data_IF_502755246016
#
_entry.id   IF_502755246016
#
_cell.length_a   1.000
_cell.length_b   1.000
_cell.length_c   1.000
_cell.angle_alpha   90.00
_cell.angle_beta   90.00
_cell.angle_gamma   90.00
#
_symmetry.space_group_name_H-M   'P 1'
#
loop_
_entity.id
_entity.type
_entity.pdbx_description
1 polymer ?
#
# COMPACT_ATOMS: atom_id res chain seq x y z
N UNK A 1 -14.16 -2.45 -10.48
CA UNK A 1 -13.23 -2.38 -9.24
C UNK A 1 -13.18 -4.11 -8.54
N UNK A 2 -12.57 -4.62 -8.54
CA UNK A 2 -12.01 -6.20 -8.01
C UNK A 2 -12.53 -5.79 -6.78
N UNK A 3 -11.70 -5.04 -6.21
CA UNK A 3 -11.77 -4.71 -4.88
C UNK A 3 -13.15 -4.61 -3.92
N UNK A 4 -13.91 -3.83 -4.82
CA UNK A 4 -15.57 -3.38 -3.79
C UNK A 4 -15.83 -4.75 -4.07
N UNK A 5 -15.83 -5.59 -5.55
CA UNK A 5 -16.47 -6.72 -5.50
C UNK A 5 -16.37 -8.16 -4.83
N UNK A 6 -14.76 -7.98 -4.59
CA UNK A 6 -14.25 -9.05 -3.55
C UNK A 6 -15.45 -8.74 -1.99
N UNK A 7 -14.86 -7.49 -1.36
CA UNK A 7 -15.75 -6.67 -0.10
C UNK A 7 -17.74 -7.58 -0.22
N UNK A 8 -18.02 -6.90 -1.73
CA UNK A 8 -19.57 -7.53 -1.47
C UNK A 8 -19.52 -9.29 -1.27
N UNK A 9 -18.45 -10.12 -1.97
CA UNK A 9 -18.94 -10.87 -2.13
C UNK A 9 -18.39 -11.41 -0.09
N UNK A 10 -17.45 -11.04 -0.32
CA UNK A 10 -17.15 -11.63 1.13
C UNK A 10 -18.67 -10.94 2.35
N UNK A 11 -19.11 -9.53 2.18
CA UNK A 11 -20.08 -9.26 3.05
C UNK A 11 -21.35 -9.95 2.50
N UNK A 12 -21.55 -10.78 1.68
CA UNK A 12 -22.70 -11.72 1.34
C UNK A 12 -22.53 -12.59 1.92
N UNK A 13 -20.97 -13.25 2.05
CA UNK A 13 -21.12 -14.59 2.94
C UNK A 13 -21.36 -14.49 4.37
N UNK A 14 -20.15 -13.39 5.11
CA UNK A 14 -20.37 -13.48 6.22
C UNK A 14 -21.38 -12.45 7.02
N UNK A 15 -22.12 -11.67 6.25
CA UNK A 15 -22.87 -10.63 7.24
C UNK A 15 -22.47 -9.87 7.90
N UNK A 16 -21.24 -9.33 8.34
CA UNK A 16 -21.21 -8.75 9.75
C UNK A 16 -22.00 -7.65 9.92
N UNK A 17 -22.31 -7.30 10.70
CA UNK A 17 -22.47 -6.70 12.03
C UNK A 17 -22.36 -5.02 12.37
N UNK A 18 -21.13 -5.22 13.39
CA UNK A 18 -20.42 -4.33 14.47
C UNK A 18 -19.38 -3.94 13.64
N UNK A 19 -18.71 -4.57 13.21
CA UNK A 19 -17.16 -4.45 12.41
C UNK A 19 -17.48 -5.02 11.21
N UNK A 20 -16.78 -4.34 9.81
CA UNK A 20 -16.54 -4.95 9.35
C UNK A 20 -15.74 -6.04 8.68
N UNK A 21 -14.47 -6.68 9.59
CA UNK A 21 -13.85 -7.32 9.40
C UNK A 21 -13.57 -7.87 11.28
N UNK A 22 -14.50 -8.47 11.60
CA UNK A 22 -14.71 -8.66 13.10
C UNK A 22 -13.23 -10.11 13.43
N UNK A 23 -13.25 -9.87 14.74
CA UNK A 23 -12.56 -11.18 15.63
C UNK A 23 -13.32 -12.34 15.17
N UNK A 24 -12.61 -13.82 15.25
CA UNK A 24 -12.99 -15.21 15.35
C UNK A 24 -14.42 -15.26 16.08
N UNK A 25 -14.54 -14.76 17.12
CA UNK A 25 -15.30 -14.72 18.41
C UNK A 25 -16.67 -13.21 17.93
N UNK A 26 -16.42 -12.56 17.01
CA UNK A 26 -17.41 -11.86 16.48
C UNK A 26 -17.51 -10.31 17.89
N UNK A 27 -16.55 -10.40 18.58
CA UNK A 27 -16.89 -9.36 19.48
C UNK A 27 -15.92 -8.33 19.78
N UNK A 28 -15.10 -8.52 18.28
CA UNK A 28 -14.41 -6.84 18.35
C UNK A 28 -13.94 -6.45 17.04
N UNK A 29 -13.42 -5.81 16.78
CA UNK A 29 -12.20 -5.77 15.73
C UNK A 29 -11.16 -6.75 15.25
N UNK A 30 -10.92 -6.94 14.46
CA UNK A 30 -9.78 -7.82 13.78
C UNK A 30 -8.45 -6.69 14.19
N UNK A 31 -8.07 -7.95 15.21
CA UNK A 31 -6.51 -7.48 15.49
C UNK A 31 -5.75 -7.43 14.97
N UNK A 32 -4.69 -6.29 14.95
CA UNK A 32 -3.05 -6.22 13.90
C UNK A 32 -2.31 -7.39 13.55
N UNK A 33 -2.34 -7.96 14.90
CA UNK A 33 -1.36 -9.57 14.94
C UNK A 33 -2.48 -10.43 14.04
N UNK A 34 -3.60 -10.43 14.00
CA UNK A 34 -4.23 -11.26 12.87
C UNK A 34 -3.96 -10.80 11.77
N UNK A 35 -4.20 -9.80 11.35
CA UNK A 35 -4.26 -8.97 9.79
C UNK A 35 -2.62 -9.43 9.42
N UNK A 36 -1.53 -9.36 10.50
CA UNK A 36 -0.34 -9.67 10.23
C UNK A 36 0.14 -11.01 9.63
N UNK A 37 -0.63 -12.19 10.61
CA UNK A 37 -0.53 -13.96 10.45
C UNK A 37 -1.62 -14.10 8.94
N UNK A 38 -2.60 -13.38 8.85
CA UNK A 38 -3.13 -13.34 7.24
C UNK A 38 -2.30 -12.79 6.44
N UNK A 39 -1.78 -11.58 6.46
CA UNK A 39 -0.84 -11.46 5.30
C UNK A 39 0.26 -12.31 5.12
N UNK A 40 1.29 -12.59 5.83
CA UNK A 40 1.97 -13.81 5.94
C UNK A 40 1.25 -15.27 5.26
N UNK A 41 0.33 -15.54 5.67
CA UNK A 41 -0.16 -16.88 5.18
C UNK A 41 -0.38 -16.66 3.52
N UNK A 42 -1.05 -15.50 3.45
CA UNK A 42 -0.91 -14.91 1.87
C UNK A 42 0.31 -14.62 1.05
N UNK A 43 1.03 -14.27 1.72
CA UNK A 43 2.47 -14.28 0.94
C UNK A 43 3.01 -15.82 1.11
N UNK A 44 3.37 -16.32 1.44
CA UNK A 44 3.15 -18.02 1.53
C UNK A 44 2.90 -18.47 0.76
N UNK A 45 1.67 -18.52 0.40
CA UNK A 45 0.61 -18.83 -0.63
C UNK A 45 0.81 -18.76 -2.04
N UNK A 46 1.19 -17.90 -2.10
CA UNK A 46 1.61 -16.88 -3.30
C UNK A 46 3.24 -17.40 -3.87
N UNK A 47 4.18 -17.72 -3.14
CA UNK A 47 5.37 -18.16 -3.29
C UNK A 47 6.43 -16.80 -3.03
N UNK A 48 6.20 -16.15 -2.30
CA UNK A 48 6.78 -14.62 -2.41
C UNK A 48 7.67 -14.64 -0.77
N UNK A 49 9.23 -15.48 -1.71
CA UNK A 49 10.38 -15.24 -0.83
C UNK A 49 10.70 -13.54 0.13
N UNK A 50 10.54 -12.48 -0.51
CA UNK A 50 10.42 -11.38 0.51
C UNK A 50 9.96 -11.09 1.82
N UNK A 51 11.24 -11.12 2.94
CA UNK A 51 10.94 -10.80 4.26
C UNK A 51 9.89 -9.47 4.79
N UNK A 52 9.10 -8.69 3.62
CA UNK A 52 8.14 -7.74 4.30
C UNK A 52 7.46 -8.07 4.91
N UNK A 53 6.93 -7.19 5.99
CA UNK A 53 5.38 -7.48 6.71
C UNK A 53 4.21 -6.75 6.21
N UNK A 54 3.60 -6.56 6.77
CA UNK A 54 1.84 -6.19 6.27
C UNK A 54 1.80 -4.79 5.66
N UNK A 55 2.95 -4.08 5.86
CA UNK A 55 3.61 -2.42 5.28
C UNK A 55 3.86 -2.68 4.14
N UNK A 56 4.44 -3.92 3.17
CA UNK A 56 4.75 -4.06 2.35
C UNK A 56 3.94 -3.02 1.51
N UNK A 57 2.09 -3.95 1.85
CA UNK A 57 0.99 -3.77 0.55
C UNK A 57 0.90 -2.61 0.98
N UNK A 58 1.01 -0.89 1.97
CA UNK A 58 0.85 0.04 1.93
C UNK A 58 2.18 0.90 1.05
N UNK A 59 3.39 0.00 1.45
CA UNK A 59 4.32 0.76 0.26
C UNK A 59 4.06 0.01 -0.95
N UNK A 60 3.77 -0.68 -1.57
CA UNK A 60 3.48 -0.68 -2.94
C UNK A 60 2.38 -0.09 -3.68
N UNK A 61 1.37 0.15 -3.10
CA UNK A 61 0.69 0.93 -3.17
C UNK A 61 1.10 2.45 -3.85
N UNK A 62 2.07 2.67 -2.80
CA UNK A 62 2.06 4.27 -2.67
C UNK A 62 3.00 4.68 -3.56
N UNK A 63 4.15 3.88 -3.68
CA UNK A 63 5.44 4.01 -4.94
C UNK A 63 4.62 3.58 -5.98
N UNK A 64 3.43 2.87 -6.38
CA UNK A 64 2.66 2.21 -7.98
C UNK A 64 2.03 3.34 -7.97
N UNK A 65 1.72 4.39 -6.91
CA UNK A 65 0.69 5.59 -7.30
C UNK A 65 1.56 6.85 -7.82
N UNK A 66 2.48 6.93 -7.44
CA UNK A 66 3.96 7.56 -7.18
C UNK A 66 4.45 7.57 -9.10
N UNK A 67 5.05 5.98 -9.21
CA UNK A 67 5.17 5.78 -10.34
C UNK A 67 4.50 6.66 -11.28
N UNK A 68 3.01 5.99 -11.51
CA UNK A 68 2.16 6.52 -12.34
C UNK A 68 2.12 8.15 -12.31
N UNK A 69 2.60 9.17 -11.72
CA UNK A 69 2.62 10.23 -10.93
C UNK A 69 1.22 11.21 -10.79
N UNK A 70 1.35 10.44 -10.25
CA UNK A 70 -0.30 11.12 -8.86
C UNK A 70 0.88 11.87 -7.87
N UNK A 71 0.46 13.16 -7.85
CA UNK A 71 1.03 13.96 -6.80
C UNK A 71 1.13 13.72 -5.34
N UNK A 72 2.32 13.97 -5.05
CA UNK A 72 2.48 13.49 -2.92
C UNK A 72 1.46 14.19 -1.96
N UNK A 73 0.71 15.20 -2.40
CA UNK A 73 -0.44 15.54 -1.61
C UNK A 73 -1.95 14.49 -1.66
N UNK A 74 -1.95 14.05 -2.80
CA UNK A 74 -2.60 13.19 -3.17
C UNK A 74 -2.77 11.70 -2.58
N UNK A 75 -1.44 11.40 -2.75
CA UNK A 75 -0.80 9.92 -2.00
C UNK A 75 -1.33 9.82 -0.73
N UNK A 76 -0.56 11.24 -0.22
CA UNK A 76 -1.11 11.25 1.73
C UNK A 76 -2.17 11.60 2.27
N UNK A 77 -3.18 11.75 1.07
CA UNK A 77 -4.81 11.74 1.73
C UNK A 77 -5.23 10.21 1.42
N UNK A 78 -4.90 9.80 0.48
CA UNK A 78 -5.60 8.53 0.19
C UNK A 78 -4.97 7.16 1.40
N UNK A 79 -3.66 7.69 1.48
CA UNK A 79 -2.75 6.71 2.80
C UNK A 79 -3.06 7.28 4.16
N UNK A 80 -4.17 8.05 4.48
CA UNK A 80 -4.51 8.56 5.67
C UNK A 80 -3.31 8.95 6.78
N UNK A 81 -1.92 9.37 6.19
CA UNK A 81 -0.80 9.97 7.08
C UNK A 81 -0.95 11.39 7.57
N UNK A 82 -1.13 11.24 9.07
CA UNK A 82 -1.12 12.68 9.42
C UNK A 82 0.31 13.02 9.44
N UNK A 83 1.36 12.53 9.21
CA UNK A 83 2.32 13.65 9.00
C UNK A 83 3.17 13.13 7.27
N UNK A 84 3.90 14.28 6.60
CA UNK A 84 4.51 13.99 5.43
C UNK A 84 5.82 13.37 5.80
N UNK A 85 6.22 13.67 7.00
CA UNK A 85 7.73 12.18 7.08
C UNK A 85 7.71 10.82 6.47
N UNK A 86 6.24 10.35 6.96
CA UNK A 86 5.87 8.89 6.72
C UNK A 86 5.74 8.61 4.92
N UNK A 87 5.41 9.54 3.85
CA UNK A 87 5.02 9.88 3.03
C UNK A 87 6.56 10.49 1.96
N UNK A 88 7.51 11.15 2.48
CA UNK A 88 8.70 11.50 1.78
C UNK A 88 9.57 10.54 2.12
N UNK A 89 9.66 9.06 2.76
CA UNK A 89 10.67 7.66 2.05
C UNK A 89 9.43 6.85 1.05
N UNK A 90 8.55 7.68 0.85
CA UNK A 90 8.41 7.14 -1.04
C UNK A 90 9.15 7.85 -2.20
N UNK A 91 9.39 9.33 -1.58
CA UNK A 91 10.31 9.77 -2.76
C UNK A 91 11.38 9.30 -3.11
N UNK A 92 12.28 8.56 -2.09
CA UNK A 92 13.83 8.29 -2.21
C UNK A 92 13.37 7.19 -2.93
N UNK A 93 12.33 6.16 -2.87
CA UNK A 93 12.41 5.06 -3.06
C UNK A 93 12.23 4.96 -5.14
N UNK A 94 11.36 5.82 -5.45
CA UNK A 94 10.74 6.48 -6.74
C UNK A 94 12.02 7.13 -6.94
N UNK A 95 12.75 7.83 -6.57
CA UNK A 95 14.15 8.85 -6.92
C UNK A 95 15.09 7.50 -7.33
N UNK A 96 15.33 6.44 -6.51
CA UNK A 96 16.41 5.59 -6.56
C UNK A 96 15.38 4.50 -8.05
N UNK A 97 14.52 4.60 -8.66
CA UNK A 97 14.56 3.74 -10.12
C UNK A 97 14.29 4.56 -10.96
N UNK A 98 14.04 6.34 -10.38
CA UNK A 98 14.06 7.16 -12.09
C UNK A 98 15.41 7.52 -12.05
N UNK A 99 16.34 6.62 -12.02
CA UNK A 99 18.18 6.53 -12.42
C UNK A 99 18.48 6.64 -14.52
N UNK A 100 17.21 7.17 -15.17
CA UNK A 100 16.60 7.44 -16.00
C UNK A 100 16.34 8.91 -17.17
N UNK A 101 16.22 9.89 -15.48
CA UNK A 101 16.09 10.79 -15.81
C UNK A 101 16.81 12.06 -16.02
N UNK A 102 17.49 12.62 -17.42
CA UNK A 102 18.47 13.70 -17.90
C UNK A 102 18.30 14.71 -16.91
N UNK A 103 19.16 14.88 -16.47
CA UNK A 103 19.16 16.02 -15.61
C UNK A 103 18.68 17.44 -16.69
N UNK A 104 18.53 18.47 -15.99
CA UNK A 104 17.76 19.63 -17.32
C UNK A 104 19.27 20.40 -16.79
N UNK A 105 20.23 20.48 -16.54
CA UNK A 105 21.75 20.20 -16.89
C UNK A 105 22.17 20.17 -17.83
N UNK A 106 21.91 18.75 -18.11
CA UNK A 106 22.50 18.11 -19.21
C UNK A 106 22.06 18.56 -20.69
N UNK A 107 20.64 19.08 -20.52
CA UNK A 107 20.02 20.02 -21.77
C UNK A 107 20.56 20.93 -21.79
N UNK A 108 21.80 21.88 -21.47
CA UNK A 108 22.43 22.96 -21.18
C UNK A 108 23.53 22.65 -22.08
N UNK A 109 23.70 22.40 -23.65
CA UNK A 109 24.55 21.67 -24.12
C UNK A 109 25.80 22.84 -24.21
N UNK A 110 26.98 23.08 -24.64
CA UNK A 110 28.53 24.23 -24.78
C UNK A 110 28.09 24.85 -25.64
N UNK A 111 27.84 26.22 -25.23
CA UNK A 111 27.83 27.78 -26.10
C UNK A 111 29.13 27.75 -27.00
#
# INVERSE_FOLDING_TARGET
>A
PRLLEGLRLYWRATRPRDFLFPTAAGDGPLSEATAQRMYHGARMAAGIEHRGGIHTLRHSFATHLLEAGVDLPTIQRLLGHGHLSTTMRYLHLARAHLTGTTSPLDLLGPS
#
